data_IF_771308442820
#
_entry.id   IF_771308442820
#
_cell.length_a   1.000
_cell.length_b   1.000
_cell.length_c   1.000
_cell.angle_alpha   90.00
_cell.angle_beta   90.00
_cell.angle_gamma   90.00
#
_symmetry.space_group_name_H-M   'P 1'
#
loop_
_entity.id
_entity.type
_entity.pdbx_description
1 polymer ?
#
# COMPACT_ATOMS: atom_id res chain seq x y z
N UNK A 1 -8.44 8.44 29.50
CA UNK A 1 -6.82 7.89 29.09
C UNK A 1 -7.11 8.47 27.50
N UNK A 2 -6.09 9.09 26.92
CA UNK A 2 -5.14 9.30 25.85
C UNK A 2 -4.94 7.92 25.75
N UNK A 3 -5.28 7.65 24.64
CA UNK A 3 -4.79 6.26 23.97
C UNK A 3 -3.52 6.33 23.46
N UNK A 4 -2.49 5.65 23.47
CA UNK A 4 -0.53 5.85 23.20
C UNK A 4 -0.75 6.05 21.38
N UNK A 5 -1.60 6.50 20.78
CA UNK A 5 -1.61 6.29 19.39
C UNK A 5 -0.69 7.60 18.79
N UNK A 6 0.25 7.32 18.63
CA UNK A 6 0.98 8.26 17.06
C UNK A 6 0.94 7.78 15.86
N UNK A 7 0.73 9.36 15.48
CA UNK A 7 0.33 8.92 13.94
C UNK A 7 2.19 9.37 13.37
N UNK A 8 2.44 8.67 12.23
CA UNK A 8 3.32 9.06 11.28
C UNK A 8 3.09 10.10 10.36
N UNK A 9 3.53 11.21 10.13
CA UNK A 9 3.69 12.18 9.05
C UNK A 9 3.56 11.48 7.57
N UNK A 10 3.06 11.61 6.30
CA UNK A 10 3.39 10.80 5.60
C UNK A 10 4.28 10.78 4.89
N UNK A 11 5.08 12.42 5.01
CA UNK A 11 6.53 12.62 4.64
C UNK A 11 7.37 11.81 5.08
N UNK A 12 7.29 11.50 6.48
CA UNK A 12 8.36 10.49 6.87
C UNK A 12 8.33 8.70 6.24
N UNK A 13 6.92 8.95 6.32
CA UNK A 13 6.63 7.32 5.39
C UNK A 13 7.35 7.35 3.99
N UNK A 14 6.84 8.50 3.10
CA UNK A 14 7.51 8.64 1.78
C UNK A 14 9.29 8.69 1.75
N UNK A 15 9.79 9.34 2.86
CA UNK A 15 11.10 9.33 2.74
C UNK A 15 11.64 8.46 3.17
N UNK A 16 11.06 6.90 3.57
CA UNK A 16 11.31 5.63 4.43
C UNK A 16 11.25 4.81 2.86
N UNK A 17 9.70 4.95 2.27
CA UNK A 17 10.00 4.22 1.34
C UNK A 17 10.63 4.52 0.03
N UNK A 18 11.32 6.03 -0.34
CA UNK A 18 12.03 5.88 -1.12
C UNK A 18 13.82 6.06 -1.02
N UNK A 19 14.21 5.56 0.46
CA UNK A 19 15.64 5.43 0.87
C UNK A 19 15.33 3.81 0.70
N UNK A 20 14.42 2.99 0.50
CA UNK A 20 14.28 1.89 0.33
C UNK A 20 14.12 1.20 -0.74
N UNK A 21 14.27 2.15 -1.86
CA UNK A 21 13.64 1.44 -3.35
C UNK A 21 12.15 1.35 -3.11
N UNK A 22 11.28 1.25 -2.92
CA UNK A 22 10.32 0.96 -2.84
C UNK A 22 9.08 1.48 -3.58
N UNK A 23 8.51 0.70 -4.41
CA UNK A 23 8.85 -0.57 -4.48
C UNK A 23 9.76 -0.46 -6.21
N UNK A 24 11.14 -1.54 -6.32
CA UNK A 24 11.89 -1.05 -7.15
C UNK A 24 11.61 -0.71 -8.48
N UNK A 25 12.21 0.47 -8.71
CA UNK A 25 12.11 1.20 -10.06
C UNK A 25 11.79 0.76 -11.24
N UNK A 26 12.72 -1.14 -11.59
CA UNK A 26 12.89 -1.40 -12.43
C UNK A 26 11.77 -2.73 -12.96
N UNK A 27 11.97 -3.14 -11.42
CA UNK A 27 10.99 -4.46 -11.61
C UNK A 27 10.22 -4.44 -10.09
N UNK A 28 8.79 -5.48 -10.15
CA UNK A 28 8.22 -5.25 -8.76
C UNK A 28 8.37 -6.68 -8.16
N UNK A 29 9.13 -7.67 -8.73
CA UNK A 29 9.38 -8.98 -8.42
C UNK A 29 10.86 -8.48 -7.31
N UNK A 30 11.66 -7.64 -6.79
CA UNK A 30 13.12 -7.85 -6.67
C UNK A 30 12.52 -7.19 -5.13
N UNK A 31 11.81 -7.06 -4.86
CA UNK A 31 11.69 -6.78 -2.92
C UNK A 31 10.72 -7.86 -2.36
N UNK A 32 11.52 -8.00 -1.34
CA UNK A 32 10.96 -9.04 -0.30
C UNK A 32 9.43 -8.39 0.08
N UNK A 33 9.25 -8.74 1.44
CA UNK A 33 7.98 -9.22 2.12
C UNK A 33 8.52 -7.27 3.25
N UNK A 34 7.15 -6.70 2.09
CA UNK A 34 7.16 -5.18 3.62
C UNK A 34 6.31 -5.20 4.87
N UNK A 35 6.97 -5.90 6.18
CA UNK A 35 6.04 -5.97 6.84
C UNK A 35 5.91 -4.51 7.99
N UNK A 36 4.87 -4.51 8.55
CA UNK A 36 3.99 -3.36 9.57
C UNK A 36 3.65 -3.78 10.66
N UNK A 37 4.85 -4.38 11.57
CA UNK A 37 4.88 -4.73 13.16
C UNK A 37 3.44 -3.60 13.91
N UNK A 38 3.30 -2.44 13.80
CA UNK A 38 2.69 -1.53 14.79
C UNK A 38 1.68 -0.75 13.50
N UNK A 39 0.78 -1.37 12.57
CA UNK A 39 0.82 -0.44 11.44
C UNK A 39 -0.74 0.24 11.43
N UNK A 40 -1.32 0.64 13.15
CA UNK A 40 -2.10 1.43 13.16
C UNK A 40 -3.16 1.17 12.27
N UNK A 41 -3.83 2.77 11.43
CA UNK A 41 -4.75 2.58 10.84
C UNK A 41 -4.54 2.28 9.46
N UNK A 42 -2.85 1.82 9.37
CA UNK A 42 -2.33 1.44 8.04
C UNK A 42 -1.60 2.12 7.38
N UNK A 43 -1.77 3.29 7.52
CA UNK A 43 -0.72 4.69 6.96
C UNK A 43 0.16 4.50 6.20
N UNK A 44 1.18 3.98 6.83
CA UNK A 44 2.58 3.38 6.20
C UNK A 44 2.10 2.35 4.95
N UNK A 45 1.51 1.25 5.28
CA UNK A 45 1.13 0.34 4.32
C UNK A 45 0.22 0.62 2.88
N UNK A 46 -0.65 1.76 3.35
CA UNK A 46 -1.96 2.15 2.27
C UNK A 46 -1.08 2.64 1.52
N UNK A 47 0.16 3.90 1.89
CA UNK A 47 1.26 4.74 1.28
C UNK A 47 2.33 3.47 0.26
N UNK A 48 2.50 2.30 0.85
CA UNK A 48 3.26 1.30 0.11
C UNK A 48 2.23 0.71 -1.19
N UNK A 49 1.60 0.55 -1.06
CA UNK A 49 0.25 0.06 -2.22
C UNK A 49 0.06 0.61 -2.73
N UNK A 50 0.14 2.07 -2.72
CA UNK A 50 -0.74 3.45 -3.70
C UNK A 50 0.90 3.13 -4.80
N UNK A 51 2.21 3.24 -4.16
CA UNK A 51 3.36 3.22 -4.54
C UNK A 51 3.30 2.24 -5.40
N UNK A 52 3.13 0.95 -5.14
CA UNK A 52 2.75 -0.46 -5.87
C UNK A 52 1.90 -0.41 -7.39
N UNK A 53 0.84 0.19 -6.52
CA UNK A 53 -0.03 0.94 -8.07
C UNK A 53 0.30 1.73 -9.00
N UNK A 54 0.65 2.53 -8.89
CA UNK A 54 1.89 3.81 -9.67
C UNK A 54 2.52 3.21 -10.03
N UNK A 55 3.80 1.96 -9.67
CA UNK A 55 4.63 1.65 -10.37
C UNK A 55 3.77 0.33 -11.35
N UNK A 56 3.53 -0.45 -10.73
CA UNK A 56 2.38 -1.22 -11.61
C UNK A 56 1.88 -0.47 -13.00
N UNK A 57 1.02 0.84 -12.96
CA UNK A 57 0.69 1.23 -13.90
C UNK A 57 1.27 2.17 -14.69
N UNK A 58 2.90 2.28 -14.33
CA UNK A 58 4.08 2.64 -15.51
C UNK A 58 4.64 1.07 -16.62
N UNK A 59 4.68 -0.07 -15.36
CA UNK A 59 4.56 -1.19 -16.18
C UNK A 59 3.77 -1.89 -16.80
N UNK A 60 2.69 -1.47 -16.73
CA UNK A 60 1.70 -1.64 -17.89
C UNK A 60 1.19 -3.22 -17.50
N UNK A 61 1.36 -3.69 -16.24
CA UNK A 61 0.85 -4.72 -15.48
C UNK A 61 -0.65 -4.62 -15.41
N UNK A 62 -1.21 -6.51 -15.59
CA UNK A 62 -3.01 -6.57 -15.26
C UNK A 62 -3.20 -6.21 -13.85
N UNK A 63 -4.37 -6.22 -14.16
CA UNK A 63 -5.18 -5.80 -12.27
C UNK A 63 -4.39 -6.88 -11.57
N UNK A 64 -4.90 -7.98 -11.95
CA UNK A 64 -4.56 -9.01 -11.23
C UNK A 64 -2.95 -9.15 -10.53
N UNK A 65 -1.73 -8.87 -11.39
CA UNK A 65 -0.78 -9.13 -10.88
C UNK A 65 -0.60 -8.50 -9.80
N UNK A 66 -1.31 -7.22 -10.12
CA UNK A 66 -1.00 -6.34 -8.90
C UNK A 66 -1.57 -6.44 -7.85
N UNK A 67 -2.62 -7.48 -7.72
CA UNK A 67 -3.75 -7.67 -6.49
C UNK A 67 -2.61 -8.79 -5.70
N UNK A 68 -1.95 -9.80 -6.98
CA UNK A 68 -1.54 -10.97 -6.13
C UNK A 68 -0.12 -10.47 -5.89
N UNK A 69 0.71 -9.65 -6.40
CA UNK A 69 1.91 -8.68 -5.51
C UNK A 69 1.77 -8.58 -4.18
N UNK A 70 0.48 -7.45 -3.75
CA UNK A 70 0.15 -6.98 -2.72
C UNK A 70 -0.16 -8.12 -1.70
N UNK A 71 -0.79 -9.08 -2.23
CA UNK A 71 -1.19 -9.90 -1.26
C UNK A 71 -0.16 -10.69 -0.87
N UNK A 72 0.76 -10.95 -1.62
CA UNK A 72 2.55 -11.44 -1.41
C UNK A 72 3.16 -10.45 -0.44
N UNK A 73 3.13 -9.57 -0.88
CA UNK A 73 4.39 -8.64 -0.25
C UNK A 73 3.92 -7.70 0.91
N UNK A 74 2.58 -7.56 1.04
CA UNK A 74 2.10 -6.43 2.11
C UNK A 74 1.46 -7.57 3.08
N UNK A 75 2.56 -6.72 4.15
CA UNK A 75 1.89 -7.41 6.08
C UNK A 75 2.24 -6.75 7.17
N UNK A 76 0.81 -6.87 7.65
CA UNK A 76 0.25 -5.49 8.82
C UNK A 76 -0.07 -6.37 9.80
N UNK A 77 0.09 -6.14 10.82
CA UNK A 77 0.17 -6.64 12.45
C UNK A 77 0.23 -5.51 13.00
N UNK A 78 -1.33 -5.50 14.01
CA UNK A 78 -1.16 -4.56 15.32
C UNK A 78 -2.17 -5.12 16.09
N UNK A 79 -2.14 -5.12 17.34
CA UNK A 79 -2.84 -5.85 18.60
C UNK A 79 -3.85 -5.00 19.14
N UNK A 80 -4.38 -3.44 18.45
CA UNK A 80 -5.52 -3.66 18.13
C UNK A 80 -6.64 -3.87 16.80
N UNK A 81 -7.84 -4.93 16.55
CA UNK A 81 -7.87 -5.42 16.10
C UNK A 81 -9.13 -4.51 15.45
N UNK A 82 -9.36 -3.49 15.67
CA UNK A 82 -10.04 -2.09 15.08
C UNK A 82 -8.96 -1.67 13.88
N UNK A 83 -7.65 -1.47 14.27
CA UNK A 83 -6.32 -0.59 13.39
C UNK A 83 -6.62 -1.82 12.78
N UNK A 84 -6.29 -3.27 12.80
CA UNK A 84 -6.65 -4.11 11.48
C UNK A 84 -7.35 -3.70 10.55
N UNK A 85 -8.84 -3.66 11.53
CA UNK A 85 -9.84 -3.41 10.45
C UNK A 85 -9.79 -2.14 9.32
N UNK A 86 -9.88 -1.32 10.03
CA UNK A 86 -9.08 0.08 9.67
C UNK A 86 -8.01 0.04 8.48
N UNK A 87 -7.28 -0.78 8.50
CA UNK A 87 -6.12 -1.01 7.74
C UNK A 87 -6.34 -1.55 6.09
N UNK A 88 -7.22 -2.45 6.82
CA UNK A 88 -8.09 -3.02 5.22
C UNK A 88 -8.94 -2.33 4.82
N UNK A 89 -9.82 -1.56 5.51
CA UNK A 89 -10.82 -0.91 4.41
C UNK A 89 -9.91 0.09 3.99
N UNK A 90 -9.07 0.59 4.28
CA UNK A 90 -7.79 1.70 3.64
C UNK A 90 -7.33 1.27 2.35
N UNK A 91 -6.16 0.22 2.68
CA UNK A 91 -5.58 -0.80 1.11
C UNK A 91 -6.89 -0.60 0.52
N UNK A 92 -8.10 -1.02 0.56
CA UNK A 92 -9.50 -1.91 -0.36
C UNK A 92 -9.37 -0.79 -1.09
N UNK A 93 -9.75 0.58 -0.28
CA UNK A 93 -10.03 1.67 -0.53
C UNK A 93 -9.44 2.52 -1.78
N UNK A 94 -8.20 2.29 -1.30
CA UNK A 94 -6.83 2.25 -2.45
C UNK A 94 -6.36 1.67 -3.32
N UNK A 95 -7.10 0.35 -3.60
CA UNK A 95 -7.19 -0.80 -4.75
C UNK A 95 -8.05 -0.28 -5.55
N UNK A 96 -9.01 0.14 -4.73
CA UNK A 96 -10.45 0.52 -5.65
C UNK A 96 -10.20 2.01 -6.16
N UNK A 97 -10.02 2.67 -5.53
CA UNK A 97 -9.82 3.88 -6.44
C UNK A 97 -9.11 4.09 -7.92
N UNK A 98 -8.41 3.13 -7.81
CA UNK A 98 -7.61 2.51 -8.75
C UNK A 98 -7.77 1.78 -10.13
N UNK A 99 -8.85 1.27 -9.78
CA UNK A 99 -10.27 0.07 -10.66
C UNK A 99 -10.91 1.25 -11.46
N UNK A 100 -11.26 2.26 -10.37
CA UNK A 100 -12.10 2.97 -11.52
C UNK A 100 -11.70 3.51 -11.81
N UNK A 101 -10.51 4.11 -12.48
CA UNK A 101 -9.45 5.22 -13.06
C UNK A 101 -9.50 4.51 -14.53
N UNK A 102 -9.24 3.18 -14.38
CA UNK A 102 -9.06 2.33 -16.15
C UNK A 102 -10.21 2.09 -16.55
N UNK A 103 -11.72 1.66 -15.82
CA UNK A 103 -12.43 2.27 -16.05
C UNK A 103 -13.51 2.92 -17.03
N UNK A 104 -13.01 4.61 -16.85
CA UNK A 104 -12.98 5.56 -17.09
C UNK A 104 -12.16 5.70 -18.67
N UNK A 105 -11.34 5.54 -18.68
CA UNK A 105 -9.90 5.48 -19.80
C UNK A 105 -10.37 4.72 -20.91
N UNK A 106 -11.25 3.32 -20.87
CA UNK A 106 -11.77 2.66 -21.85
C UNK A 106 -13.10 2.83 -22.47
N UNK A 107 -13.70 4.22 -21.78
CA UNK A 107 -15.36 4.43 -22.17
C UNK A 107 -14.93 6.27 -22.93
N UNK A 108 -13.53 6.63 -23.32
CA UNK A 108 -13.50 7.58 -24.43
C UNK A 108 -12.80 6.99 -25.75
#
# INVERSE_FOLDING_TARGET
QRKGIVFTPVEVIEYILIHMDFPNSEELTSFGNLIDLACGSGLFLTTAVKRIIRQSKYLQLKPQEIINYIEKTIHGFDIDPLAVFLTKVNIARAILSELEEDSKTNSM
#
